data_IF_446324372422
#
_entry.id   IF_446324372422
#
_cell.length_a   1.000
_cell.length_b   1.000
_cell.length_c   1.000
_cell.angle_alpha   90.00
_cell.angle_beta   90.00
_cell.angle_gamma   90.00
#
_symmetry.space_group_name_H-M   'P 1'
#
loop_
_entity.id
_entity.type
_entity.pdbx_description
1 polymer ?
#
# COMPACT_ATOMS: atom_id res chain seq x y z
N UNK A 1 -12.12 6.68 20.23
CA UNK A 1 -10.86 5.17 19.88
C UNK A 1 -10.40 5.33 18.01
N UNK A 2 -11.32 5.21 17.65
CA UNK A 2 -11.46 5.90 15.68
C UNK A 2 -10.38 6.63 15.24
N UNK A 3 -10.04 7.78 15.72
CA UNK A 3 -8.90 9.18 15.62
C UNK A 3 -7.58 8.27 16.01
N UNK A 4 -7.01 8.06 17.26
CA UNK A 4 -6.04 7.59 17.77
C UNK A 4 -5.49 6.64 17.19
N UNK A 5 -6.59 5.05 16.44
CA UNK A 5 -6.54 4.63 15.94
C UNK A 5 -5.92 4.57 14.30
N UNK A 6 -6.37 5.75 13.52
CA UNK A 6 -5.91 6.16 12.28
C UNK A 6 -4.79 7.23 12.52
N UNK A 7 -4.47 7.40 13.28
CA UNK A 7 -2.93 8.34 13.75
C UNK A 7 -2.23 6.74 13.61
N UNK A 8 -2.30 6.16 14.48
CA UNK A 8 -1.41 4.95 14.68
C UNK A 8 -1.38 4.00 13.51
N UNK A 9 -1.78 4.09 12.59
CA UNK A 9 -2.04 3.52 11.44
C UNK A 9 -1.15 4.94 9.86
N UNK A 10 -1.14 5.79 10.43
CA UNK A 10 -0.79 7.21 9.62
C UNK A 10 0.62 6.84 10.16
N UNK A 11 1.00 6.87 11.34
CA UNK A 11 2.67 6.39 11.91
C UNK A 11 3.29 5.73 11.38
N UNK A 12 2.24 4.10 11.37
CA UNK A 12 3.08 2.98 10.71
C UNK A 12 3.16 2.89 9.33
N UNK A 13 2.27 3.68 8.55
CA UNK A 13 2.49 3.84 6.88
C UNK A 13 3.91 4.79 6.81
N UNK A 14 4.09 5.86 7.44
CA UNK A 14 4.99 6.94 7.25
C UNK A 14 6.39 6.31 7.63
N UNK A 15 6.44 5.28 8.65
CA UNK A 15 7.40 4.24 9.16
C UNK A 15 7.98 3.24 8.24
N UNK A 16 6.83 2.40 7.77
CA UNK A 16 7.40 1.46 6.52
C UNK A 16 8.10 2.40 5.18
N UNK A 17 7.00 3.61 5.07
CA UNK A 17 7.78 4.76 3.77
C UNK A 17 9.35 4.69 4.27
N UNK A 18 9.43 5.33 5.66
CA UNK A 18 10.65 5.25 6.14
C UNK A 18 11.83 4.33 5.76
N UNK A 19 11.29 2.98 5.50
CA UNK A 19 12.21 1.83 5.32
C UNK A 19 12.55 1.71 3.96
N UNK A 20 11.71 2.53 2.79
CA UNK A 20 12.18 2.45 1.27
C UNK A 20 13.22 4.13 1.26
N UNK A 21 13.17 5.21 2.14
CA UNK A 21 14.00 6.32 2.12
C UNK A 21 15.26 5.78 2.36
N UNK A 22 16.50 6.33 2.07
CA UNK A 22 18.22 6.31 2.43
C UNK A 22 18.49 7.33 3.46
N UNK A 23 18.84 7.61 4.44
CA UNK A 23 19.33 8.80 5.02
C UNK A 23 19.68 10.11 4.21
N UNK A 24 20.98 9.64 3.31
CA UNK A 24 21.94 9.98 2.21
C UNK A 24 20.77 11.00 1.51
N UNK A 25 19.58 11.09 0.74
CA UNK A 25 18.54 10.52 -0.38
C UNK A 25 17.69 11.98 0.50
N UNK A 26 16.99 11.61 1.91
CA UNK A 26 16.58 12.83 2.94
C UNK A 26 17.19 14.09 3.27
N UNK A 27 18.57 14.12 2.92
CA UNK A 27 19.31 15.36 3.23
C UNK A 27 19.05 16.25 2.04
N UNK A 28 19.16 15.92 0.69
CA UNK A 28 18.89 16.69 -0.32
C UNK A 28 17.45 16.66 -1.18
N UNK A 29 16.65 15.90 -0.80
CA UNK A 29 14.80 15.97 -0.98
C UNK A 29 14.12 16.48 0.24
N UNK A 30 13.52 17.56 0.30
CA UNK A 30 12.73 18.08 1.11
C UNK A 30 11.54 17.49 1.98
N UNK A 31 10.69 16.57 0.72
CA UNK A 31 10.26 15.00 1.29
C UNK A 31 10.29 14.19 2.03
N UNK A 32 11.00 13.88 1.81
CA UNK A 32 12.11 12.66 2.32
C UNK A 32 12.52 13.20 3.80
N UNK A 33 13.16 14.76 3.74
CA UNK A 33 13.52 15.70 4.78
C UNK A 33 12.21 15.56 6.09
N UNK A 34 10.96 15.43 5.29
CA UNK A 34 9.77 16.14 6.38
C UNK A 34 9.42 14.36 6.85
N UNK A 35 9.39 13.45 6.32
CA UNK A 35 8.96 12.23 6.62
C UNK A 35 10.18 11.96 7.82
N UNK A 36 11.58 12.18 7.84
CA UNK A 36 12.35 12.12 8.59
C UNK A 36 12.12 12.73 9.96
N UNK A 37 12.08 14.35 9.92
CA UNK A 37 11.37 15.37 10.94
C UNK A 37 10.17 14.50 11.56
N UNK A 38 8.96 14.10 10.48
CA UNK A 38 7.81 13.15 11.40
C UNK A 38 8.35 12.23 11.99
N UNK A 39 8.90 11.18 11.50
CA UNK A 39 9.16 9.39 12.47
C UNK A 39 10.32 9.98 13.13
N UNK A 40 11.12 10.44 13.74
CA UNK A 40 12.19 11.12 14.06
C UNK A 40 12.54 10.54 15.66
N UNK A 41 11.30 11.52 16.31
CA UNK A 41 10.75 11.15 17.64
C UNK A 41 10.10 9.94 18.14
N UNK A 42 9.68 9.72 17.33
CA UNK A 42 9.18 7.92 17.61
C UNK A 42 10.00 7.00 17.29
N UNK A 43 10.71 7.15 16.36
CA UNK A 43 11.77 6.14 16.84
C UNK A 43 13.09 6.13 17.72
N UNK A 44 12.90 7.46 18.35
CA UNK A 44 14.15 7.88 19.43
C UNK A 44 14.08 6.48 20.35
N UNK A 45 12.86 5.75 21.11
CA UNK A 45 13.64 4.63 21.99
C UNK A 45 13.69 3.20 21.54
N UNK A 46 13.71 3.02 20.02
CA UNK A 46 14.17 2.04 19.32
C UNK A 46 15.48 2.38 18.91
N UNK A 47 16.06 3.23 18.89
CA UNK A 47 17.65 3.80 18.47
C UNK A 47 18.47 2.86 19.82
N UNK A 48 17.63 2.86 21.35
CA UNK A 48 18.35 2.18 22.53
C UNK A 48 18.71 0.96 22.42
N UNK A 49 17.64 0.28 21.26
CA UNK A 49 17.48 -1.39 21.07
C UNK A 49 18.27 -2.15 20.12
N UNK A 50 18.54 -1.22 19.16
CA UNK A 50 18.44 -1.64 17.76
C UNK A 50 19.93 -1.15 16.98
N UNK A 51 20.53 -1.83 16.09
CA UNK A 51 22.05 -1.27 15.83
C UNK A 51 21.56 -0.11 14.22
N UNK A 52 20.60 -0.80 13.47
CA UNK A 52 20.62 -0.19 12.64
C UNK A 52 19.40 0.46 12.24
N UNK A 53 18.57 1.73 11.49
CA UNK A 53 17.89 1.91 11.04
C UNK A 53 16.77 1.33 10.86
N UNK A 54 17.08 0.39 9.74
CA UNK A 54 15.78 -0.27 9.71
C UNK A 54 15.49 -1.42 10.45
N UNK A 55 16.13 -1.74 11.53
CA UNK A 55 15.91 -2.39 12.70
C UNK A 55 15.25 -1.71 13.66
N UNK A 56 15.36 -0.17 14.04
CA UNK A 56 14.90 0.57 14.83
C UNK A 56 13.39 0.66 14.21
N UNK A 57 12.94 1.24 12.95
CA UNK A 57 11.95 1.27 12.67
C UNK A 57 10.88 -0.23 12.55
N UNK A 58 11.75 -1.13 12.33
CA UNK A 58 10.64 -2.62 12.41
C UNK A 58 10.05 -2.74 13.61
N UNK A 59 11.35 -2.32 14.54
CA UNK A 59 11.03 -2.66 16.55
C UNK A 59 10.02 -1.37 16.41
N UNK A 60 10.07 -0.42 15.84
CA UNK A 60 9.10 0.62 16.61
C UNK A 60 7.32 0.15 15.88
N UNK A 61 7.49 -0.07 14.06
CA UNK A 61 6.26 -1.04 14.31
C UNK A 61 5.58 -1.62 14.56
N UNK A 62 6.15 -3.03 15.03
CA UNK A 62 5.93 -4.20 15.96
C UNK A 62 5.37 -3.11 17.23
N UNK A 63 6.02 -2.40 17.77
CA UNK A 63 5.62 -1.86 18.93
C UNK A 63 4.04 -1.15 18.97
N UNK A 64 4.25 -0.28 18.27
CA UNK A 64 2.92 0.67 17.73
C UNK A 64 1.63 -0.57 17.21
N UNK A 65 2.25 -1.73 16.76
CA UNK A 65 1.06 -2.71 16.37
C UNK A 65 0.87 -3.08 17.34
N UNK A 66 1.53 -3.93 18.38
CA UNK A 66 1.05 -4.22 19.77
C UNK A 66 0.47 -3.10 20.43
N UNK A 67 0.98 -1.89 20.51
CA UNK A 67 0.18 -1.02 21.27
C UNK A 67 -1.68 -0.43 21.12
N UNK A 68 -1.99 -0.82 19.50
CA UNK A 68 -3.01 -0.60 18.71
C UNK A 68 -4.03 -1.66 19.26
N UNK A 69 -3.02 -3.14 19.23
CA UNK A 69 -4.37 -4.35 19.74
C UNK A 69 -4.41 -3.99 21.31
N UNK A 70 -3.28 -3.48 22.15
CA UNK A 70 -4.17 -3.25 23.17
C UNK A 70 -5.22 -1.87 23.38
N UNK A 71 -5.18 -1.07 22.97
CA UNK A 71 -6.38 -0.34 22.84
C UNK A 71 -7.53 -0.77 22.41
N UNK A 72 -7.12 -1.45 21.16
CA UNK A 72 -8.34 -2.71 20.87
C UNK A 72 -8.94 -3.46 22.08
N UNK A 73 -8.33 -3.78 23.06
CA UNK A 73 -8.65 -4.81 23.96
C UNK A 73 -8.81 -3.39 25.13
N UNK A 74 -8.51 -2.35 25.80
CA UNK A 74 -8.90 -1.65 26.54
C UNK A 74 -10.27 -0.65 26.56
N UNK A 75 -10.45 -0.91 24.88
CA UNK A 75 -12.08 -0.24 24.47
C UNK A 75 -13.11 -1.11 24.81
N UNK A 76 -12.77 -2.59 25.98
CA UNK A 76 -14.19 -3.70 24.95
C UNK A 76 -14.52 -4.46 24.49
N UNK A 77 -13.89 -4.06 23.14
CA UNK A 77 -14.38 -4.63 21.83
C UNK A 77 -13.80 -6.01 21.61
N UNK A 78 -12.70 -6.41 22.56
CA UNK A 78 -11.69 -7.82 22.62
C UNK A 78 -10.96 -8.14 23.28
N UNK A 79 -10.67 -9.64 23.48
CA UNK A 79 -9.67 -9.67 24.71
C UNK A 79 -8.11 -9.37 24.09
N UNK A 80 -7.00 -9.09 24.71
CA UNK A 80 -5.82 -8.76 24.58
C UNK A 80 -5.54 -9.11 23.48
N UNK A 81 -4.95 -10.99 23.49
CA UNK A 81 -4.67 -11.44 22.21
C UNK A 81 -5.49 -11.35 20.97
N UNK A 82 -6.85 -11.55 20.78
CA UNK A 82 -7.31 -10.60 19.81
C UNK A 82 -7.12 -9.80 19.13
N UNK A 83 -7.09 -8.49 20.13
CA UNK A 83 -6.92 -7.26 19.60
C UNK A 83 -5.56 -7.10 18.76
N UNK A 84 -4.45 -8.13 19.47
CA UNK A 84 -3.18 -7.67 18.73
C UNK A 84 -3.20 -8.42 17.47
N UNK A 85 -3.74 -9.75 17.23
CA UNK A 85 -3.71 -10.47 16.18
C UNK A 85 -4.82 -9.45 15.28
N UNK A 86 -5.89 -9.09 15.48
CA UNK A 86 -6.60 -8.11 14.41
C UNK A 86 -5.64 -6.78 14.25
N UNK A 87 -4.83 -6.29 14.93
CA UNK A 87 -3.97 -5.26 14.84
C UNK A 87 -2.58 -5.56 13.69
N UNK A 88 -2.26 -7.20 14.40
CA UNK A 88 -1.06 -7.54 13.07
C UNK A 88 -1.90 -7.96 11.81
N UNK A 89 -3.43 -8.66 11.52
CA UNK A 89 -3.93 -8.39 10.16
C UNK A 89 -4.15 -7.28 9.76
N UNK A 90 -4.38 -6.27 9.92
CA UNK A 90 -4.75 -4.77 9.78
C UNK A 90 -3.31 -4.19 9.14
N UNK A 91 -2.19 -4.50 9.92
CA UNK A 91 -0.67 -3.99 9.68
C UNK A 91 -0.31 -4.99 8.08
N UNK A 92 -0.58 -6.04 8.10
CA UNK A 92 -0.69 -7.49 6.95
C UNK A 92 -1.22 -7.15 5.73
N UNK A 93 -2.67 -6.11 5.74
CA UNK A 93 -3.53 -5.22 4.84
C UNK A 93 -2.74 -4.30 4.52
N UNK A 94 -2.34 -3.30 4.82
CA UNK A 94 -1.58 -2.18 5.02
C UNK A 94 -0.37 -2.38 3.85
N UNK A 95 0.78 -3.53 4.57
CA UNK A 95 1.61 -3.64 3.90
C UNK A 95 1.10 -4.31 2.15
N UNK A 96 0.39 -5.23 2.48
CA UNK A 96 -0.23 -5.57 0.97
C UNK A 96 -0.73 -4.91 0.08
N UNK A 97 -1.52 -3.85 1.01
CA UNK A 97 -2.06 -2.87 -0.22
C UNK A 97 -0.54 -1.73 -0.87
N UNK A 98 0.12 -1.38 0.16
CA UNK A 98 1.14 -0.71 -0.02
C UNK A 98 1.89 -1.60 -1.27
N UNK A 99 2.39 -2.31 -0.69
CA UNK A 99 3.11 -3.15 -1.99
C UNK A 99 2.15 -3.31 -3.45
N UNK A 100 1.00 -3.72 -3.65
CA UNK A 100 0.34 -3.64 -4.58
C UNK A 100 0.15 -2.15 -5.02
N UNK A 101 0.44 -1.26 -4.62
CA UNK A 101 0.55 0.39 -5.26
C UNK A 101 1.56 0.14 -6.05
N UNK A 102 2.35 -0.20 -5.36
CA UNK A 102 3.90 -0.25 -5.51
C UNK A 102 4.32 -1.31 -6.79
N UNK A 103 3.32 -2.39 -6.74
CA UNK A 103 3.46 -3.16 -7.89
C UNK A 103 2.78 -2.96 -9.40
N UNK A 104 1.53 -2.20 -9.22
CA UNK A 104 0.70 -1.21 -10.44
C UNK A 104 1.90 -0.40 -10.62
N UNK A 105 2.32 0.83 -9.71
CA UNK A 105 3.47 1.73 -10.11
C UNK A 105 4.27 1.47 -10.91
N UNK A 106 4.67 0.42 -10.33
CA UNK A 106 5.95 -0.55 -11.20
C UNK A 106 5.93 -0.81 -12.90
N UNK A 107 4.24 -1.48 -13.24
CA UNK A 107 3.49 -1.67 -14.19
C UNK A 107 3.22 -0.44 -14.64
N UNK A 108 2.69 0.48 -14.69
CA UNK A 108 2.28 1.64 -15.33
C UNK A 108 3.80 2.35 -15.64
N UNK A 109 4.61 2.37 -14.80
CA UNK A 109 5.77 3.73 -14.92
C UNK A 109 7.15 2.67 -15.72
N UNK A 110 7.11 2.66 -16.81
CA UNK A 110 8.52 2.18 -17.32
C UNK A 110 9.03 2.97 -17.62
N UNK A 111 9.05 4.15 -17.33
CA UNK A 111 9.99 6.03 -16.99
C UNK A 111 11.02 6.46 -15.91
N UNK A 112 10.26 5.41 -14.75
CA UNK A 112 10.56 5.91 -13.27
C UNK A 112 11.83 6.03 -12.86
N UNK A 113 12.53 5.10 -13.63
CA UNK A 113 14.61 5.00 -13.56
C UNK A 113 15.20 6.28 -13.65
N UNK A 114 14.44 7.21 -12.49
CA UNK A 114 15.71 8.39 -11.92
C UNK A 114 15.06 9.36 -11.06
N UNK A 115 13.74 9.64 -10.61
CA UNK A 115 13.26 10.23 -9.89
C UNK A 115 12.82 9.48 -8.80
N UNK A 116 12.40 10.09 -7.40
CA UNK A 116 12.59 9.59 -6.44
C UNK A 116 11.50 8.30 -5.82
N UNK A 117 10.71 8.38 -6.66
CA UNK A 117 9.58 7.29 -6.03
C UNK A 117 10.15 5.98 -6.83
N UNK A 118 10.48 6.13 -7.94
CA UNK A 118 10.89 5.15 -8.82
C UNK A 118 12.03 4.01 -8.16
N UNK A 119 12.90 5.11 -7.26
CA UNK A 119 13.99 4.13 -6.44
C UNK A 119 13.64 3.67 -5.23
N UNK A 120 12.12 3.88 -4.85
CA UNK A 120 11.97 3.58 -3.70
C UNK A 120 10.83 2.57 -4.21
N UNK A 121 10.20 1.99 -4.94
CA UNK A 121 9.49 1.09 -6.05
C UNK A 121 10.75 0.20 -6.39
N UNK A 122 11.75 0.35 -6.50
CA UNK A 122 12.77 -0.36 -7.07
C UNK A 122 13.55 -0.94 -6.02
N UNK A 123 13.63 -0.16 -4.57
CA UNK A 123 13.98 -0.80 -3.74
C UNK A 123 12.72 -1.90 -2.87
N UNK A 124 11.46 -1.42 -3.15
CA UNK A 124 10.14 -2.48 -1.79
C UNK A 124 10.62 -3.68 -2.92
N UNK A 125 10.55 -3.95 -3.74
CA UNK A 125 10.86 -4.80 -4.75
C UNK A 125 12.19 -6.18 -4.52
N UNK A 126 13.72 -5.06 -4.35
CA UNK A 126 14.65 -5.64 -4.07
C UNK A 126 14.49 -7.33 -3.33
N UNK A 127 13.77 -7.18 -2.22
CA UNK A 127 13.77 -8.30 -1.38
C UNK A 127 13.07 -9.84 -2.18
N UNK A 128 12.05 -9.42 -2.56
CA UNK A 128 11.06 -10.22 -3.43
C UNK A 128 11.87 -10.58 -5.05
N UNK A 129 12.19 -10.00 -5.72
CA UNK A 129 13.34 -9.52 -6.75
C UNK A 129 14.33 -11.15 -6.70
N UNK A 130 15.00 -10.70 -5.05
CA UNK A 130 16.48 -11.83 -5.22
C UNK A 130 15.96 -13.27 -5.07
N UNK A 131 14.57 -12.99 -4.32
CA UNK A 131 13.95 -14.12 -3.64
C UNK A 131 13.58 -14.92 -4.91
N UNK A 132 12.91 -14.85 -5.88
CA UNK A 132 12.54 -14.94 -7.59
C UNK A 132 13.44 -15.33 -7.96
N UNK A 133 14.38 -14.74 -8.11
CA UNK A 133 15.84 -14.93 -8.79
C UNK A 133 16.59 -16.18 -8.16
N UNK A 134 16.26 -16.09 -6.95
CA UNK A 134 16.89 -17.07 -6.62
C UNK A 134 16.31 -18.74 -6.97
N UNK A 135 14.65 -18.57 -6.84
CA UNK A 135 13.51 -19.20 -7.35
C UNK A 135 13.81 -19.80 -8.55
N UNK A 136 14.42 -18.94 -9.81
CA UNK A 136 14.65 -19.25 -11.38
C UNK A 136 13.46 -18.76 -12.01
N UNK A 137 13.22 -17.72 -11.61
CA UNK A 137 12.09 -16.72 -12.16
C UNK A 137 13.22 -15.67 -13.24
N UNK A 138 12.59 -15.90 -14.57
CA UNK A 138 13.06 -14.91 -15.39
C UNK A 138 12.95 -13.45 -15.31
N UNK A 139 13.62 -12.56 -15.55
CA UNK A 139 13.56 -11.25 -15.09
C UNK A 139 12.44 -10.27 -16.02
N UNK A 140 11.94 -10.87 -17.09
CA UNK A 140 11.09 -10.39 -18.05
C UNK A 140 9.54 -10.72 -17.27
N UNK A 141 9.23 -11.90 -16.17
CA UNK A 141 8.38 -12.26 -15.19
C UNK A 141 8.78 -11.68 -13.98
N UNK A 142 9.47 -11.31 -13.62
CA UNK A 142 9.63 -10.77 -11.71
C UNK A 142 8.44 -10.35 -11.48
N UNK A 143 7.71 -8.96 -12.08
CA UNK A 143 6.80 -8.46 -12.09
C UNK A 143 5.39 -9.19 -11.29
N UNK A 144 5.13 -10.12 -12.65
CA UNK A 144 4.23 -11.13 -12.19
C UNK A 144 4.42 -12.26 -10.91
N UNK A 145 5.95 -12.79 -11.33
CA UNK A 145 6.23 -13.63 -9.38
C UNK A 145 6.09 -12.76 -8.22
N UNK A 146 6.16 -11.50 -8.57
CA UNK A 146 6.48 -10.68 -7.46
C UNK A 146 4.70 -10.73 -6.83
N UNK A 147 4.16 -10.31 -7.97
CA UNK A 147 2.36 -10.21 -7.66
C UNK A 147 1.90 -11.81 -7.07
N UNK A 148 2.72 -13.02 -7.58
CA UNK A 148 2.19 -14.02 -7.30
C UNK A 148 2.67 -14.55 -5.78
N UNK A 149 3.95 -14.14 -5.40
CA UNK A 149 4.62 -14.83 -4.65
C UNK A 149 3.92 -13.64 -2.97
N UNK A 150 3.77 -12.08 -3.36
CA UNK A 150 3.06 -11.14 -2.17
C UNK A 150 1.56 -11.75 -2.21
N UNK A 151 0.65 -12.25 -3.56
CA UNK A 151 -0.45 -12.72 -2.94
C UNK A 151 -0.38 -14.40 -1.83
N UNK A 152 0.90 -15.10 -2.17
CA UNK A 152 0.66 -16.19 -1.49
C UNK A 152 1.47 -15.91 -0.40
N UNK A 153 2.06 -15.19 0.07
CA UNK A 153 2.87 -14.86 1.70
C UNK A 153 1.30 -14.04 2.37
N UNK A 154 0.50 -12.99 1.54
CA UNK A 154 -0.39 -12.49 2.08
C UNK A 154 -1.44 -13.62 2.44
N UNK A 155 -2.18 -14.38 1.93
CA UNK A 155 -2.85 -15.56 2.22
C UNK A 155 -2.44 -16.43 3.15
N UNK A 156 -1.41 -16.86 3.35
CA UNK A 156 -0.47 -17.90 4.26
C UNK A 156 -0.29 -16.80 5.63
N UNK A 157 -0.12 -15.46 5.54
CA UNK A 157 0.16 -14.76 7.06
C UNK A 157 -1.47 -14.53 6.99
N UNK A 158 -2.68 -13.94 7.05
CA UNK A 158 -3.63 -14.08 7.32
C UNK A 158 -4.44 -15.05 7.42
N UNK A 159 -4.07 -16.55 6.73
CA UNK A 159 -4.61 -17.43 7.71
C UNK A 159 -3.97 -18.04 8.78
N UNK A 160 -2.51 -17.84 8.60
CA UNK A 160 -1.86 -18.28 10.12
C UNK A 160 -2.11 -17.17 11.48
N UNK A 161 -2.35 -15.99 10.73
CA UNK A 161 -2.67 -15.03 12.05
C UNK A 161 -3.84 -15.14 12.70
N UNK A 162 -5.09 -15.23 11.87
CA UNK A 162 -6.28 -15.54 12.15
C UNK A 162 -6.28 -17.16 13.06
N UNK A 163 -6.11 -17.84 12.53
CA UNK A 163 -5.82 -19.45 13.30
C UNK A 163 -5.13 -19.50 14.64
N UNK A 164 -3.77 -19.00 15.28
CA UNK A 164 -3.31 -18.41 16.18
C UNK A 164 -4.25 -17.50 17.02
N UNK A 165 -4.45 -16.33 16.47
CA UNK A 165 -4.96 -15.25 17.82
C UNK A 165 -6.75 -15.38 17.98
N UNK A 166 -6.89 -16.06 16.66
CA UNK A 166 -8.68 -15.62 16.94
C UNK A 166 -8.77 -17.79 17.15
N UNK A 167 -9.02 -18.60 16.39
CA UNK A 167 -9.03 -20.17 16.69
C UNK A 167 -8.27 -20.70 17.99
N UNK A 168 -7.12 -20.30 18.40
CA UNK A 168 -6.00 -21.18 18.89
C UNK A 168 -5.70 -22.46 18.32
N UNK A 169 -6.13 -22.20 16.76
CA UNK A 169 -5.66 -23.84 16.41
C UNK A 169 -4.83 -23.94 14.74
N UNK A 170 -4.76 -24.76 14.39
CA UNK A 170 -4.38 -24.99 13.04
C UNK A 170 -5.10 -24.14 11.86
N UNK A 171 -5.09 -23.17 11.06
CA UNK A 171 -5.91 -22.49 10.13
C UNK A 171 -6.49 -23.55 9.46
N UNK A 172 -8.06 -24.09 9.65
CA UNK A 172 -8.77 -24.53 8.80
C UNK A 172 -8.42 -24.24 6.97
N UNK A 173 -8.28 -25.07 5.89
CA UNK A 173 -8.61 -24.91 4.59
C UNK A 173 -9.18 -23.46 4.23
N UNK A 174 -10.52 -23.24 5.00
CA UNK A 174 -11.97 -21.64 4.49
C UNK A 174 -10.74 -20.48 5.17
N UNK A 175 -9.63 -20.41 5.24
CA UNK A 175 -9.38 -19.39 6.21
C UNK A 175 -8.06 -18.82 5.01
N UNK A 176 -7.56 -20.07 4.30
CA UNK A 176 -6.96 -19.62 3.15
C UNK A 176 -7.71 -19.15 2.34
N UNK A 177 -8.82 -19.77 1.49
CA UNK A 177 -9.46 -19.07 0.85
C UNK A 177 -10.30 -17.78 0.90
N UNK A 178 -10.78 -17.60 2.31
CA UNK A 178 -10.95 -16.46 3.11
C UNK A 178 -9.68 -15.60 2.72
N UNK A 179 -8.65 -15.45 3.20
CA UNK A 179 -7.23 -14.78 2.72
C UNK A 179 -7.12 -14.31 1.11
N UNK A 180 -7.38 -15.56 -0.05
CA UNK A 180 -7.66 -14.84 -1.07
C UNK A 180 -8.76 -14.38 -1.59
N UNK A 181 -9.89 -14.13 -1.12
CA UNK A 181 -10.92 -13.07 -1.08
C UNK A 181 -10.47 -11.68 -0.76
N UNK A 182 -9.75 -11.90 0.06
CA UNK A 182 -9.69 -10.80 1.21
C UNK A 182 -8.83 -9.93 0.50
N UNK A 183 -7.54 -10.54 0.12
CA UNK A 183 -6.22 -9.97 -1.06
C UNK A 183 -7.23 -9.55 -2.31
N UNK A 184 -8.22 -10.46 -2.89
CA UNK A 184 -8.50 -9.91 -3.92
C UNK A 184 -9.43 -8.12 -3.86
N UNK A 185 -9.81 -8.34 -2.57
CA UNK A 185 -11.12 -7.47 -2.04
C UNK A 185 -9.60 -6.11 -2.02
N UNK A 186 -9.18 -6.11 -1.62
CA UNK A 186 -7.88 -5.15 -1.17
C UNK A 186 -7.24 -4.59 -2.41
N UNK A 187 -7.15 -5.68 -3.48
CA UNK A 187 -6.09 -5.33 -4.44
C UNK A 187 -7.21 -4.46 -5.67
N UNK A 188 -8.36 -4.83 -5.42
CA UNK A 188 -9.69 -4.25 -6.11
C UNK A 188 -9.51 -2.58 -5.92
N UNK A 189 -10.28 -2.81 -4.19
CA UNK A 189 -10.45 -1.38 -3.67
C UNK A 189 -9.12 -0.45 -3.74
N UNK A 190 -7.97 -0.66 -4.70
CA UNK A 190 -7.12 0.10 -4.79
C UNK A 190 -7.57 1.30 -5.77
N UNK A 191 -8.48 1.50 -6.89
CA UNK A 191 -9.13 2.21 -7.57
C UNK A 191 -10.56 2.99 -7.39
N UNK A 192 -11.60 2.08 -6.52
CA UNK A 192 -12.80 3.26 -5.84
C UNK A 192 -12.30 3.91 -5.24
N UNK A 193 -13.47 5.49 -5.33
CA UNK A 193 -12.65 6.46 -4.18
C UNK A 193 -13.29 6.23 -3.14
N UNK A 194 -12.61 6.27 -1.87
CA UNK A 194 -10.64 7.65 -1.58
C UNK A 194 -9.85 6.69 -2.25
N UNK A 195 -9.76 5.69 -2.92
CA UNK A 195 -8.52 4.56 -2.75
C UNK A 195 -7.47 5.23 -3.76
N UNK A 196 -6.11 5.04 -3.51
CA UNK A 196 -4.83 5.39 -3.61
C UNK A 196 -5.20 5.95 -5.44
N UNK A 197 -5.27 4.95 -6.04
CA UNK A 197 -5.24 6.14 -7.86
C UNK A 197 -6.21 6.54 -7.83
N UNK A 198 -7.77 6.51 -7.01
CA UNK A 198 -8.22 7.99 -7.35
C UNK A 198 -7.72 8.97 -7.07
N UNK A 199 -7.39 9.07 -5.78
CA UNK A 199 -6.47 9.91 -5.43
C UNK A 199 -4.81 10.91 -6.24
N UNK A 200 -4.73 9.76 -6.63
CA UNK A 200 -3.86 10.26 -7.47
C UNK A 200 -4.64 10.97 -8.83
N UNK A 201 -5.71 10.56 -9.44
CA UNK A 201 -5.89 10.70 -10.32
C UNK A 201 -6.86 12.63 -10.15
N UNK A 202 -7.21 12.52 -8.79
CA UNK A 202 -7.55 14.01 -8.65
C UNK A 202 -6.57 14.62 -8.40
N UNK A 203 -5.54 14.42 -7.96
CA UNK A 203 -4.40 15.38 -7.57
C UNK A 203 -3.78 15.97 -9.34
N UNK A 204 -3.73 14.71 -10.43
CA UNK A 204 -3.13 15.02 -11.56
C UNK A 204 -4.03 16.02 -12.03
N UNK A 205 -5.73 15.31 -11.93
CA UNK A 205 -6.46 16.86 -12.51
C UNK A 205 -5.91 18.15 -11.82
N UNK A 206 -5.92 18.21 -10.77
CA UNK A 206 -5.32 19.22 -10.33
C UNK A 206 -4.27 20.14 -10.46
N UNK A 207 -3.74 19.20 -10.89
CA UNK A 207 -2.35 19.89 -11.26
C UNK A 207 -2.58 20.29 -12.62
N UNK A 208 -3.26 19.84 -13.79
CA UNK A 208 -3.32 20.04 -14.76
C UNK A 208 -4.20 21.37 -15.12
N UNK A 209 -5.16 21.72 -14.17
CA UNK A 209 -5.46 23.33 -14.05
C UNK A 209 -4.68 24.58 -13.43
N UNK A 210 -3.97 24.06 -12.52
CA UNK A 210 -2.88 24.92 -11.97
C UNK A 210 -1.17 24.91 -12.78
N UNK A 211 -1.00 24.25 -13.75
CA UNK A 211 0.31 23.81 -14.22
C UNK A 211 1.51 23.71 -13.60
N UNK A 212 1.52 23.24 -12.84
CA UNK A 212 3.04 23.64 -11.73
C UNK A 212 4.46 23.60 -12.57
N UNK A 213 5.75 23.88 -11.95
CA UNK A 213 6.98 23.78 -12.46
C UNK A 213 7.01 21.83 -12.67
N UNK A 214 6.55 21.15 -14.02
CA UNK A 214 7.06 20.03 -14.46
C UNK A 214 8.76 19.47 -13.39
N UNK A 215 9.82 20.13 -13.38
CA UNK A 215 10.84 19.30 -12.32
C UNK A 215 10.40 18.89 -11.26
N UNK A 216 9.27 19.33 -10.36
CA UNK A 216 8.97 18.85 -8.88
C UNK A 216 8.87 17.80 -9.36
N UNK A 217 9.39 16.94 -8.33
CA UNK A 217 9.51 16.05 -8.39
C UNK A 217 8.14 14.89 -7.94
N UNK A 218 7.17 15.37 -7.20
CA UNK A 218 5.79 15.17 -6.75
C UNK A 218 5.00 14.84 -7.76
N UNK A 219 5.33 16.15 -8.76
CA UNK A 219 4.22 16.62 -10.10
C UNK A 219 4.52 15.34 -10.97
N UNK A 220 6.10 15.56 -11.07
CA UNK A 220 6.51 14.33 -12.12
C UNK A 220 5.80 12.59 -12.07
N UNK A 221 5.87 12.54 -10.29
CA UNK A 221 5.50 11.45 -10.17
C UNK A 221 4.41 11.07 -9.84
N UNK A 222 2.99 12.24 -9.85
CA UNK A 222 1.71 12.33 -9.99
C UNK A 222 1.28 11.75 -11.45
N UNK A 223 1.79 12.60 -12.26
CA UNK A 223 1.70 13.02 -13.84
C UNK A 223 2.06 11.22 -14.50
N UNK A 224 3.41 11.09 -13.69
CA UNK A 224 3.79 9.23 -14.48
C UNK A 224 2.94 8.22 -13.60
N UNK A 225 2.00 8.71 -13.02
CA UNK A 225 0.77 7.35 -12.62
C UNK A 225 -0.33 7.77 -13.01
N UNK A 226 -0.88 9.24 -13.05
CA UNK A 226 -2.24 9.62 -13.52
C UNK A 226 -1.98 9.38 -15.02
N UNK A 227 -1.13 9.89 -16.10
CA UNK A 227 -1.29 9.75 -17.56
C UNK A 227 -1.33 8.47 -18.02
N UNK A 228 -1.15 7.08 -17.45
CA UNK A 228 -1.23 5.91 -18.14
C UNK A 228 -2.72 5.45 -17.84
N UNK A 229 -3.16 5.90 -16.64
CA UNK A 229 -4.69 5.76 -16.51
C UNK A 229 -5.90 6.83 -17.19
N UNK A 230 -5.39 8.08 -17.18
CA UNK A 230 -6.22 8.76 -17.90
C UNK A 230 -6.12 8.81 -19.68
N UNK A 231 -4.87 8.87 -20.39
CA UNK A 231 -4.90 8.81 -21.54
C UNK A 231 -5.77 8.02 -22.40
N UNK A 232 -6.24 6.39 -21.98
CA UNK A 232 -7.14 5.80 -22.39
C UNK A 232 -8.43 6.83 -22.70
N UNK A 233 -8.94 7.59 -21.62
CA UNK A 233 -10.28 8.33 -21.83
C UNK A 233 -9.99 9.68 -22.57
N UNK A 234 -8.73 9.92 -22.53
CA UNK A 234 -8.05 11.17 -23.08
C UNK A 234 -8.60 11.18 -25.02
N UNK A 235 -8.79 9.97 -25.62
CA UNK A 235 -9.21 9.64 -26.72
C UNK A 235 -10.32 9.85 -27.02
N UNK A 236 -11.13 9.66 -26.00
CA UNK A 236 -12.89 9.44 -26.16
C UNK A 236 -13.34 10.63 -25.90
N UNK A 237 -12.94 11.52 -25.25
CA UNK A 237 -13.00 12.75 -24.47
C UNK A 237 -12.65 13.44 -25.19
N UNK A 238 -13.50 15.05 -25.68
CA UNK A 238 -12.66 15.84 -26.67
C UNK A 238 -12.38 16.91 -25.63
N UNK A 239 -11.46 17.54 -25.61
CA UNK A 239 -10.67 18.60 -24.69
C UNK A 239 -11.75 20.17 -24.96
N UNK A 240 -12.97 19.91 -23.91
CA UNK A 240 -14.15 21.04 -24.06
C UNK A 240 -13.31 22.38 -23.26
N UNK A 241 -12.68 23.57 -23.93
CA UNK A 241 -12.77 24.73 -23.73
C UNK A 241 -11.57 24.76 -23.23
N UNK A 242 -10.26 23.73 -23.24
CA UNK A 242 -8.95 23.92 -22.51
C UNK A 242 -8.92 22.94 -21.49
N UNK A 243 -9.89 22.80 -20.82
CA UNK A 243 -10.77 21.87 -19.62
C UNK A 243 -10.49 20.41 -19.99
N UNK A 244 -9.66 20.05 -19.27
CA UNK A 244 -9.97 17.71 -19.23
C UNK A 244 -10.83 17.27 -18.53
N UNK A 245 -11.51 16.63 -18.60
CA UNK A 245 -12.96 16.14 -18.18
C UNK A 245 -11.99 14.53 -18.34
N UNK A 246 -11.21 14.20 -19.10
CA UNK A 246 -10.93 12.49 -18.81
C UNK A 246 -10.55 12.21 -17.30
N UNK A 247 -10.31 12.82 -16.06
CA UNK A 247 -10.18 12.48 -15.09
C UNK A 247 -11.50 12.49 -14.29
N UNK A 248 -12.64 13.01 -14.15
CA UNK A 248 -14.11 12.93 -14.10
C UNK A 248 -14.61 11.49 -14.89
N UNK A 249 -14.49 11.59 -16.06
CA UNK A 249 -14.84 10.41 -16.48
C UNK A 249 -13.97 8.82 -16.16
N UNK A 250 -12.85 9.13 -15.85
CA UNK A 250 -12.31 7.89 -15.37
C UNK A 250 -12.21 7.67 -14.00
N UNK A 251 -12.36 8.34 -12.84
CA UNK A 251 -13.06 8.44 -12.31
C UNK A 251 -14.38 7.37 -11.52
N UNK A 252 -15.20 8.20 -12.28
CA UNK A 252 -16.91 7.68 -12.31
C UNK A 252 -16.29 6.26 -12.99
N UNK A 253 -16.10 5.86 -13.72
CA UNK A 253 -15.81 4.45 -14.66
C UNK A 253 -14.49 3.55 -13.68
N UNK A 254 -13.57 3.88 -13.04
CA UNK A 254 -13.12 3.00 -11.48
C UNK A 254 -13.89 2.92 -10.66
N UNK A 255 -14.85 4.11 -9.91
CA UNK A 255 -15.59 3.73 -9.54
C UNK A 255 -16.99 2.67 -9.46
N UNK A 256 -17.20 2.37 -10.56
CA UNK A 256 -18.62 1.73 -10.86
C UNK A 256 -17.80 0.33 -11.23
N UNK A 257 -16.77 0.10 -11.61
CA UNK A 257 -16.18 -1.03 -12.32
C UNK A 257 -15.81 -1.64 -10.96
N UNK A 258 -14.81 -1.06 -10.07
CA UNK A 258 -14.53 -1.20 -8.95
C UNK A 258 -15.02 -1.73 -8.05
N UNK A 259 -16.16 -1.37 -7.29
CA UNK A 259 -17.43 -1.22 -6.81
C UNK A 259 -18.33 -2.56 -7.28
N UNK A 260 -18.68 -2.37 -8.54
CA UNK A 260 -18.86 -3.80 -9.04
C UNK A 260 -18.30 -5.58 -8.77
N UNK A 261 -17.04 -5.24 -9.37
CA UNK A 261 -15.74 -6.19 -9.24
C UNK A 261 -15.73 -6.61 -7.86
N UNK A 262 -15.84 -6.10 -6.52
CA UNK A 262 -15.57 -6.32 -5.51
C UNK A 262 -17.08 -6.23 -4.89
N UNK A 263 -18.62 -6.50 -5.61
CA UNK A 263 -19.95 -6.91 -5.47
C UNK A 263 -19.61 -8.60 -5.47
N UNK A 264 -19.32 -8.62 -6.89
CA UNK A 264 -19.15 -9.86 -7.34
C UNK A 264 -18.00 -10.88 -6.78
N UNK A 265 -16.89 -10.29 -6.31
CA UNK A 265 -15.70 -11.25 -5.52
C UNK A 265 -16.72 -11.35 -4.06
N UNK A 266 -17.75 -10.69 -3.12
CA UNK A 266 -18.40 -10.92 -1.80
C UNK A 266 -19.32 -11.90 -2.32
N UNK A 267 -20.08 -11.92 -3.41
CA UNK A 267 -21.14 -12.96 -3.68
C UNK A 267 -20.47 -14.05 -3.98
N UNK A 268 -19.82 -14.42 -4.65
CA UNK A 268 -18.74 -15.64 -4.51
C UNK A 268 -18.70 -16.28 -3.98
N UNK A 269 -17.88 -15.31 -2.93
CA UNK A 269 -16.99 -15.60 -1.40
C UNK A 269 -18.36 -16.20 -1.00
N UNK A 270 -19.11 -15.65 -0.87
CA UNK A 270 -20.39 -15.80 0.50
C UNK A 270 -21.37 -17.30 -0.15
N UNK A 271 -20.84 -17.51 -1.15
CA UNK A 271 -21.50 -18.47 -1.93
C UNK A 271 -20.73 -19.68 -1.52
N UNK A 272 -19.85 -20.08 -1.51
CA UNK A 272 -18.58 -20.81 -1.01
C UNK A 272 -18.48 -20.99 0.53
N UNK A 273 -18.93 -20.15 1.31
CA UNK A 273 -19.24 -20.40 2.53
C UNK A 273 -20.70 -20.76 3.23
#
# INVERSE_FOLDING_TARGET
MSIIAGVLELLVMLLLVRLLVRPAEAFFHPMYRLLYKITDPILLPSRYLTKTQAQGVLVTVLALTVLKGALYSASGQMGLARGIGQSSLELLHLLFQAYMVLWIVALLGSQTYGNPLGQMVARAFLPLDSLLGYLGFPRRRILLGSLLLLWALFVLFAALLRGFFILKDFPPPELFLAGFFEGLLLFIGLFPFPGFFSLVLVAGALLSWVNPDPRNPVVNAIYGISEPLLAPFRRFIPNLGGIDFSPLVALLAFQILGSAAQQLVLQVFRSMS
#
